data_IF_651685715418
#
_entry.id   IF_651685715418
#
_cell.length_a   1.000
_cell.length_b   1.000
_cell.length_c   1.000
_cell.angle_alpha   90.00
_cell.angle_beta   90.00
_cell.angle_gamma   90.00
#
_symmetry.space_group_name_H-M   'P 1'
#
loop_
_entity.id
_entity.type
_entity.pdbx_description
1 polymer ?
#
# COMPACT_ATOMS: atom_id res chain seq x y z
N UNK A 1 -15.86 4.47 14.57
CA UNK A 1 -15.37 3.50 12.98
C UNK A 1 -14.84 3.97 11.82
N UNK A 2 -13.45 4.23 11.55
CA UNK A 2 -13.67 4.02 10.11
C UNK A 2 -13.59 3.39 9.15
N UNK A 3 -14.60 3.55 8.30
CA UNK A 3 -14.68 2.94 6.92
C UNK A 3 -13.63 2.13 6.57
N UNK A 4 -13.42 0.80 6.09
CA UNK A 4 -12.56 0.45 5.36
C UNK A 4 -13.05 -0.58 4.61
N UNK A 5 -13.05 -0.27 2.90
CA UNK A 5 -12.70 -1.55 2.20
C UNK A 5 -12.36 -2.86 2.29
N UNK A 6 -11.23 -2.95 2.55
CA UNK A 6 -10.52 -4.43 3.43
C UNK A 6 -12.03 -5.44 4.34
N UNK A 7 -12.61 -4.25 5.23
CA UNK A 7 -13.73 -5.17 5.60
C UNK A 7 -14.98 -6.02 4.48
N UNK A 8 -15.03 -5.19 3.70
CA UNK A 8 -15.86 -5.65 2.99
C UNK A 8 -15.54 -7.04 1.94
N UNK A 9 -13.87 -7.02 1.44
CA UNK A 9 -13.33 -7.52 0.66
C UNK A 9 -13.06 -9.14 1.97
N UNK A 10 -12.89 -8.95 3.36
CA UNK A 10 -12.83 -10.11 4.10
C UNK A 10 -14.10 -10.75 4.42
N UNK A 11 -15.15 -9.96 4.44
CA UNK A 11 -16.34 -10.62 4.73
C UNK A 11 -16.80 -11.56 3.60
N UNK A 12 -16.44 -10.84 2.17
CA UNK A 12 -16.29 -11.61 0.80
C UNK A 12 -15.39 -12.97 0.98
N UNK A 13 -14.46 -12.69 1.07
CA UNK A 13 -13.23 -14.34 1.62
C UNK A 13 -14.11 -14.72 2.63
N UNK A 14 -14.44 -14.56 3.03
CA UNK A 14 -15.05 -15.81 4.39
C UNK A 14 -16.25 -16.29 4.05
N UNK A 15 -16.66 -15.63 2.92
CA UNK A 15 -18.10 -16.47 2.19
C UNK A 15 -17.73 -17.34 1.27
N UNK A 16 -17.08 -17.13 0.35
CA UNK A 16 -16.47 -17.29 -0.89
C UNK A 16 -15.28 -18.28 -0.72
N UNK A 17 -14.50 -18.55 0.31
CA UNK A 17 -13.29 -19.21 0.22
C UNK A 17 -13.05 -20.01 1.50
N UNK A 18 -14.10 -20.87 1.64
CA UNK A 18 -13.92 -21.70 2.83
C UNK A 18 -13.07 -23.03 3.17
N UNK A 19 -12.39 -22.72 1.91
CA UNK A 19 -10.95 -23.90 2.60
C UNK A 19 -9.76 -23.43 2.47
N UNK A 20 -9.77 -22.00 2.27
CA UNK A 20 -8.31 -20.78 2.78
C UNK A 20 -8.14 -20.30 4.01
N UNK A 21 -7.09 -20.48 4.24
CA UNK A 21 -6.71 -19.20 4.91
C UNK A 21 -6.28 -18.47 4.91
N UNK A 22 -7.09 -16.81 5.22
CA UNK A 22 -6.36 -15.57 5.14
C UNK A 22 -5.12 -14.88 5.47
N UNK A 23 -4.21 -15.10 5.29
CA UNK A 23 -3.25 -14.14 5.29
C UNK A 23 -2.86 -12.89 5.22
N UNK A 24 -3.69 -11.95 6.42
CA UNK A 24 -3.47 -10.68 6.14
C UNK A 24 -2.21 -9.85 6.81
N UNK A 25 -1.25 -9.31 5.38
CA UNK A 25 -0.24 -8.65 5.59
C UNK A 25 -0.24 -7.16 5.63
N UNK A 26 0.76 -6.70 5.88
CA UNK A 26 0.84 -5.09 5.76
C UNK A 26 1.27 -4.48 6.53
N UNK A 27 2.00 -3.08 6.70
CA UNK A 27 2.48 -2.36 7.29
C UNK A 27 2.04 -2.06 8.86
N UNK A 28 2.67 -2.34 10.24
CA UNK A 28 2.19 -1.71 11.57
C UNK A 28 1.35 -0.47 11.73
N UNK A 29 0.39 -0.66 12.74
CA UNK A 29 -0.63 0.30 12.91
C UNK A 29 -1.78 0.63 12.15
N UNK A 30 -1.65 0.06 10.96
CA UNK A 30 -2.93 0.14 9.68
C UNK A 30 -4.37 -0.06 10.09
N UNK A 31 -4.23 -0.92 11.35
CA UNK A 31 -5.52 -1.47 11.61
C UNK A 31 -5.57 -3.23 11.56
N UNK A 32 -4.90 -3.81 10.52
CA UNK A 32 -5.29 -5.16 10.89
C UNK A 32 -5.92 -6.27 11.62
N UNK A 33 -5.54 -5.84 12.64
CA UNK A 33 -5.83 -6.85 14.03
C UNK A 33 -7.13 -6.36 14.36
N UNK A 34 -7.53 -4.99 14.27
CA UNK A 34 -8.75 -3.96 14.64
C UNK A 34 -9.90 -4.61 13.37
N UNK A 35 -9.68 -4.67 12.23
CA UNK A 35 -10.59 -5.10 11.21
C UNK A 35 -11.30 -6.82 11.22
N UNK A 36 -10.01 -7.22 12.01
CA UNK A 36 -10.25 -8.86 11.41
C UNK A 36 -10.73 -9.08 12.90
N UNK A 37 -10.91 -8.43 14.09
CA UNK A 37 -11.73 -8.53 15.37
C UNK A 37 -13.29 -7.96 15.03
N UNK A 38 -13.15 -6.97 14.01
CA UNK A 38 -14.57 -6.36 13.69
C UNK A 38 -15.23 -7.24 13.01
N UNK A 39 -14.72 -8.15 11.67
CA UNK A 39 -15.51 -9.11 11.16
C UNK A 39 -16.00 -9.99 11.92
N UNK A 40 -14.90 -10.82 12.43
CA UNK A 40 -14.41 -12.18 13.05
C UNK A 40 -15.77 -11.74 13.82
N UNK A 41 -15.63 -11.01 14.78
CA UNK A 41 -16.99 -10.73 15.84
C UNK A 41 -18.46 -11.20 15.53
N UNK A 42 -18.95 -10.51 14.21
CA UNK A 42 -19.81 -9.89 13.56
C UNK A 42 -20.40 -11.27 12.61
N UNK A 43 -19.50 -11.78 11.89
CA UNK A 43 -19.72 -13.37 11.03
C UNK A 43 -19.97 -14.59 11.95
N UNK A 44 -18.91 -14.73 13.16
CA UNK A 44 -18.69 -15.58 14.00
C UNK A 44 -19.49 -15.63 15.21
N UNK A 45 -20.41 -16.62 15.53
CA UNK A 45 -21.23 -16.50 17.50
C UNK A 45 -19.55 -16.64 17.70
N UNK A 46 -18.33 -17.31 17.60
CA UNK A 46 -17.06 -17.55 18.84
C UNK A 46 -16.02 -17.28 17.79
N UNK A 47 -15.28 -15.96 18.47
CA UNK A 47 -14.27 -15.44 18.13
C UNK A 47 -13.40 -15.63 19.01
N UNK A 48 -12.31 -16.22 18.85
CA UNK A 48 -10.93 -16.71 19.24
C UNK A 48 -9.91 -16.09 18.92
N UNK A 49 -9.40 -14.81 19.58
CA UNK A 49 -8.11 -13.83 19.15
C UNK A 49 -6.92 -14.35 20.13
N UNK A 50 -5.55 -14.81 19.60
CA UNK A 50 -4.77 -15.35 19.87
C UNK A 50 -3.72 -14.23 19.40
N UNK A 51 -2.91 -13.31 20.52
CA UNK A 51 -1.89 -12.50 20.10
C UNK A 51 -0.34 -13.44 20.03
N UNK A 52 0.03 -13.79 19.05
CA UNK A 52 1.39 -14.54 19.29
C UNK A 52 3.04 -13.82 20.08
N UNK A 53 2.32 -12.51 19.35
CA UNK A 53 3.82 -12.03 20.10
C UNK A 53 3.72 -10.96 21.52
N UNK A 54 2.43 -11.28 21.92
CA UNK A 54 2.04 -11.25 23.37
C UNK A 54 2.14 -12.76 24.39
N UNK A 55 2.15 -13.72 23.14
CA UNK A 55 2.46 -15.24 23.80
C UNK A 55 3.89 -15.49 23.94
N UNK A 56 4.50 -14.95 23.25
CA UNK A 56 5.84 -14.93 23.04
C UNK A 56 6.78 -14.20 23.82
N UNK A 57 6.26 -13.06 24.33
CA UNK A 57 6.82 -12.43 25.63
C UNK A 57 6.40 -12.40 27.17
N UNK A 58 5.33 -13.63 27.12
CA UNK A 58 4.62 -13.80 28.37
C UNK A 58 4.81 -15.13 28.98
N UNK A 59 3.95 -15.94 28.17
CA UNK A 59 3.54 -17.26 29.05
C UNK A 59 4.50 -18.47 27.45
N UNK A 60 4.36 -18.17 26.37
CA UNK A 60 5.21 -19.14 25.51
C UNK A 60 4.59 -20.21 25.26
N UNK A 61 2.85 -20.33 25.31
CA UNK A 61 1.84 -21.14 25.60
C UNK A 61 2.69 -22.06 23.69
N UNK A 62 2.47 -20.97 23.25
CA UNK A 62 2.78 -21.64 21.68
C UNK A 62 4.37 -22.21 21.13
N UNK A 63 5.41 -21.87 22.30
CA UNK A 63 6.62 -22.13 21.69
C UNK A 63 6.79 -23.01 21.50
N UNK A 64 6.27 -24.57 21.73
CA UNK A 64 6.31 -25.90 22.46
C UNK A 64 5.57 -26.34 21.36
N UNK A 65 4.65 -25.74 20.76
CA UNK A 65 3.82 -26.52 19.62
C UNK A 65 4.82 -27.19 18.52
N UNK A 66 4.14 -28.66 18.66
CA UNK A 66 4.65 -29.23 17.06
C UNK A 66 3.96 -30.41 16.67
N UNK A 67 2.73 -30.69 16.92
CA UNK A 67 1.62 -31.26 16.25
C UNK A 67 0.24 -30.44 16.49
N UNK A 68 -0.48 -30.81 15.66
CA UNK A 68 -1.69 -31.01 15.43
C UNK A 68 -2.85 -31.00 16.89
N UNK A 69 -2.65 -31.98 17.56
CA UNK A 69 -2.62 -31.97 18.75
C UNK A 69 -2.63 -30.79 19.93
N UNK A 70 -1.21 -31.07 20.16
CA UNK A 70 -0.60 -29.99 20.86
C UNK A 70 -1.07 -28.48 20.38
N UNK A 71 -1.27 -27.96 19.11
CA UNK A 71 -1.85 -27.10 18.92
C UNK A 71 -3.60 -27.00 19.59
N UNK A 72 -4.10 -27.98 19.37
CA UNK A 72 -6.20 -27.99 19.79
C UNK A 72 -5.70 -28.03 21.18
N UNK A 73 -5.12 -28.57 21.82
CA UNK A 73 -4.52 -28.69 23.54
C UNK A 73 -4.40 -27.53 23.81
N UNK A 74 -3.50 -26.89 23.55
CA UNK A 74 -3.10 -25.07 23.81
C UNK A 74 -4.36 -24.14 23.67
N UNK A 75 -5.15 -23.88 22.54
CA UNK A 75 -6.10 -23.78 22.07
C UNK A 75 -7.01 -24.04 23.09
N UNK A 76 -7.21 -24.63 23.24
CA UNK A 76 -8.79 -25.62 24.60
C UNK A 76 -8.35 -24.44 25.39
N UNK A 77 -7.27 -25.02 26.26
CA UNK A 77 -6.88 -24.00 27.24
C UNK A 77 -7.27 -22.84 27.38
N UNK A 78 -6.79 -22.13 26.21
CA UNK A 78 -6.81 -20.64 26.42
C UNK A 78 -8.18 -20.21 26.36
N UNK A 79 -8.99 -20.87 25.60
CA UNK A 79 -10.11 -20.63 24.64
C UNK A 79 -11.48 -21.43 25.27
N UNK A 80 -10.98 -21.69 26.21
CA UNK A 80 -12.15 -22.72 26.81
C UNK A 80 -13.43 -23.34 26.39
N UNK A 81 -14.89 -22.87 26.70
CA UNK A 81 -16.07 -22.83 26.39
C UNK A 81 -16.31 -21.93 24.70
N UNK A 82 -15.43 -20.94 24.78
CA UNK A 82 -15.67 -20.59 23.25
C UNK A 82 -15.36 -21.45 22.05
N UNK A 83 -15.32 -22.61 21.99
CA UNK A 83 -14.34 -23.29 20.96
C UNK A 83 -16.04 -23.75 20.26
N UNK A 84 -16.47 -23.93 19.46
CA UNK A 84 -17.58 -24.75 18.58
C UNK A 84 -17.22 -25.30 17.53
N UNK A 85 -17.92 -25.25 16.55
CA UNK A 85 -17.64 -26.10 15.58
C UNK A 85 -17.25 -25.48 14.14
N UNK A 86 -16.92 -25.57 12.71
CA UNK A 86 -16.49 -24.95 12.16
C UNK A 86 -16.96 -23.40 11.76
N UNK A 87 -18.45 -23.79 11.52
CA UNK A 87 -19.51 -22.90 11.05
C UNK A 87 -19.37 -21.82 11.87
N UNK A 88 -19.30 -21.99 13.05
CA UNK A 88 -19.30 -20.94 14.05
C UNK A 88 -18.16 -20.15 15.08
N UNK A 89 -17.19 -20.39 14.36
CA UNK A 89 -15.76 -20.69 15.19
C UNK A 89 -14.75 -19.99 13.93
N UNK A 90 -14.21 -18.81 14.57
CA UNK A 90 -13.16 -18.22 14.29
C UNK A 90 -11.85 -17.77 14.80
N UNK A 91 -10.97 -18.48 14.09
CA UNK A 91 -9.65 -18.63 15.00
C UNK A 91 -9.09 -17.16 14.55
N UNK A 92 -8.43 -16.44 14.94
CA UNK A 92 -7.92 -15.47 14.71
C UNK A 92 -5.81 -15.53 15.14
N UNK A 93 -4.88 -15.41 14.41
CA UNK A 93 -3.76 -15.76 15.02
C UNK A 93 -2.96 -14.62 14.54
N UNK A 94 -2.75 -13.59 15.44
CA UNK A 94 -2.19 -12.18 15.59
C UNK A 94 -0.54 -12.31 15.85
N UNK A 95 0.04 -11.42 14.78
CA UNK A 95 1.55 -11.47 14.97
C UNK A 95 1.86 -12.72 14.18
N UNK A 96 1.61 -13.54 13.82
CA UNK A 96 1.98 -15.42 13.37
C UNK A 96 3.35 -15.13 13.13
N UNK A 97 4.28 -14.41 12.41
CA UNK A 97 5.99 -14.38 12.40
C UNK A 97 6.48 -14.60 13.87
N UNK A 98 5.79 -14.28 14.63
CA UNK A 98 6.22 -14.48 16.24
C UNK A 98 6.89 -16.14 16.53
N UNK A 99 5.63 -16.76 15.65
CA UNK A 99 6.14 -18.14 15.81
C UNK A 99 6.10 -19.00 14.53
N UNK A 100 7.06 -19.26 13.36
CA UNK A 100 7.24 -19.63 12.08
C UNK A 100 6.98 -21.11 11.59
N UNK A 101 7.08 -21.76 13.13
CA UNK A 101 6.39 -22.92 12.99
C UNK A 101 5.27 -23.40 13.30
N UNK A 102 4.47 -22.19 13.29
CA UNK A 102 3.07 -22.19 13.20
C UNK A 102 2.83 -21.93 12.02
N UNK A 103 3.23 -20.95 11.06
CA UNK A 103 3.13 -20.98 9.51
C UNK A 103 2.92 -21.87 8.93
N UNK A 104 4.25 -23.12 9.23
CA UNK A 104 4.13 -24.02 8.08
C UNK A 104 2.62 -24.82 9.24
N UNK A 105 2.44 -24.77 10.10
CA UNK A 105 1.33 -25.54 10.74
C UNK A 105 -0.18 -24.91 10.06
N UNK A 106 -0.82 -24.26 9.59
CA UNK A 106 -1.51 -23.62 8.82
C UNK A 106 -2.25 -24.54 8.32
N UNK A 107 -1.13 -25.17 7.00
CA UNK A 107 -1.48 -26.49 5.81
C UNK A 107 -2.80 -27.42 6.95
N UNK A 108 -1.98 -28.08 7.94
CA UNK A 108 -2.52 -29.16 8.72
C UNK A 108 -3.59 -28.69 9.24
N UNK A 109 -4.15 -27.42 10.03
CA UNK A 109 -4.75 -26.77 10.51
C UNK A 109 -6.14 -26.64 9.76
N UNK A 110 -5.74 -26.21 8.66
CA UNK A 110 -6.80 -26.29 7.26
C UNK A 110 -7.11 -27.40 6.81
N UNK A 111 -6.39 -28.14 6.48
CA UNK A 111 -7.08 -29.60 6.35
C UNK A 111 -7.57 -30.60 7.52
N UNK A 112 -7.52 -30.37 8.71
CA UNK A 112 -8.07 -31.03 9.85
C UNK A 112 -9.23 -30.38 9.77
N UNK A 113 -9.90 -28.61 9.12
CA UNK A 113 -11.18 -28.19 8.91
C UNK A 113 -11.89 -28.18 10.09
N UNK A 114 -11.34 -27.99 11.82
CA UNK A 114 -12.21 -28.21 12.96
C UNK A 114 -12.43 -27.05 12.92
N UNK A 115 -11.93 -25.75 12.40
CA UNK A 115 -12.16 -24.20 12.63
C UNK A 115 -12.17 -23.70 11.13
N UNK A 116 -12.70 -22.06 11.65
CA UNK A 116 -11.50 -20.97 10.46
C UNK A 116 -10.89 -20.57 10.82
N UNK A 117 -9.75 -19.84 10.36
CA UNK A 117 -8.66 -19.23 10.57
C UNK A 117 -8.76 -18.55 9.65
N UNK A 118 -7.79 -17.15 10.70
CA UNK A 118 -7.19 -15.84 9.24
C UNK A 118 -5.91 -16.10 10.65
N UNK A 119 -4.80 -15.41 9.92
CA UNK A 119 -3.29 -14.83 10.73
C UNK A 119 -3.62 -13.66 9.83
N UNK A 120 -2.68 -12.92 10.81
CA UNK A 120 -1.85 -11.40 10.42
C UNK A 120 -0.62 -11.26 10.69
N UNK A 121 -0.04 -10.32 10.49
CA UNK A 121 1.59 -10.13 10.42
C UNK A 121 2.00 -8.92 9.36
N UNK A 122 3.06 -8.30 10.49
CA UNK A 122 3.86 -6.99 9.99
C UNK A 122 4.52 -7.07 9.18
N UNK A 123 5.20 -8.43 9.01
CA UNK A 123 6.75 -8.94 8.20
C UNK A 123 6.43 -10.30 7.87
N UNK A 124 5.33 -10.51 7.28
CA UNK A 124 4.77 -11.62 6.93
C UNK A 124 6.16 -11.84 5.54
N UNK A 125 5.64 -10.91 4.24
CA UNK A 125 6.59 -11.29 3.88
C UNK A 125 8.34 -11.38 3.67
N UNK A 126 8.83 -11.09 4.88
CA UNK A 126 9.73 -11.90 5.04
C UNK A 126 9.68 -12.63 5.73
N UNK A 127 8.87 -13.36 6.61
CA UNK A 127 8.61 -14.64 7.40
C UNK A 127 8.61 -15.56 6.39
N UNK A 128 7.88 -15.03 5.56
CA UNK A 128 7.44 -16.56 4.33
C UNK A 128 8.82 -16.85 3.73
N UNK A 129 9.74 -15.63 3.32
CA UNK A 129 10.89 -16.39 2.74
C UNK A 129 11.92 -17.04 3.37
N UNK A 130 11.64 -17.02 5.11
CA UNK A 130 12.09 -17.87 6.08
C UNK A 130 11.42 -18.98 6.29
N UNK A 131 10.35 -19.21 5.64
CA UNK A 131 9.50 -20.45 6.36
C UNK A 131 9.90 -21.62 5.65
N UNK A 132 10.58 -22.96 5.45
CA UNK A 132 11.15 -23.95 4.81
C UNK A 132 9.77 -24.51 3.98
N UNK A 133 8.50 -23.92 4.20
CA UNK A 133 7.10 -24.63 3.60
C UNK A 133 6.28 -23.36 3.77
N UNK A 134 6.09 -23.32 2.62
CA UNK A 134 5.06 -22.02 2.67
C UNK A 134 3.60 -22.78 1.72
N UNK A 135 2.60 -23.11 2.73
CA UNK A 135 1.40 -23.90 2.37
C UNK A 135 0.68 -23.35 0.91
N UNK A 136 0.87 -23.27 -0.24
CA UNK A 136 0.34 -22.13 -1.27
C UNK A 136 -0.94 -22.32 -1.61
N UNK A 137 -1.10 -23.57 -1.62
CA UNK A 137 -2.81 -24.08 -1.66
C UNK A 137 -3.50 -23.76 -1.05
N UNK A 138 -3.05 -23.78 0.76
CA UNK A 138 -4.14 -23.66 1.85
C UNK A 138 -4.32 -22.42 2.40
N UNK A 139 -3.24 -21.37 1.95
CA UNK A 139 -3.59 -19.93 2.20
C UNK A 139 -3.70 -18.82 0.77
N UNK A 140 -4.47 -18.11 1.28
CA UNK A 140 -4.37 -16.78 0.32
C UNK A 140 -3.92 -15.58 1.20
N UNK A 141 -2.99 -14.66 0.57
CA UNK A 141 -1.93 -13.98 1.17
C UNK A 141 -3.15 -12.34 0.67
N UNK A 142 -3.06 -11.34 1.64
CA UNK A 142 -3.83 -10.38 1.24
C UNK A 142 -3.31 -9.00 1.71
N UNK A 143 -2.84 -7.85 0.65
CA UNK A 143 -1.99 -6.79 1.21
C UNK A 143 -3.30 -6.07 1.95
N UNK A 144 -2.95 -5.27 3.29
CA UNK A 144 -3.49 -4.24 3.66
C UNK A 144 -2.50 -2.79 3.81
N UNK A 145 -3.40 -1.84 3.02
CA UNK A 145 -2.78 -0.40 2.89
C UNK A 145 -3.15 0.38 3.92
N UNK A 146 -2.46 1.64 4.53
CA UNK A 146 -3.30 2.52 5.21
C UNK A 146 -4.27 3.27 4.55
N UNK A 147 -5.50 3.83 4.81
CA UNK A 147 -6.51 4.66 4.69
C UNK A 147 -6.31 5.57 2.94
N UNK A 148 -6.83 4.73 1.90
CA UNK A 148 -6.48 5.95 0.56
C UNK A 148 -7.46 7.03 0.58
N UNK A 149 -7.32 8.14 -0.48
CA UNK A 149 -8.21 8.94 -0.55
C UNK A 149 -9.90 9.24 -0.24
N UNK A 150 -10.36 7.97 -1.02
CA UNK A 150 -11.35 7.37 -0.60
C UNK A 150 -12.03 6.97 0.64
N UNK A 151 -11.42 6.05 1.57
CA UNK A 151 -11.30 6.29 2.81
C UNK A 151 -11.44 7.22 3.87
N UNK A 152 -10.21 7.67 3.29
CA UNK A 152 -10.00 9.19 4.19
C UNK A 152 -11.31 10.23 4.31
N UNK A 153 -11.90 10.27 2.64
CA UNK A 153 -13.05 11.26 2.86
C UNK A 153 -14.54 10.54 3.33
N UNK A 154 -14.59 9.59 3.51
CA UNK A 154 -15.75 9.19 3.88
C UNK A 154 -15.47 9.08 5.58
N UNK A 155 -14.10 8.67 6.01
CA UNK A 155 -13.80 9.17 7.27
C UNK A 155 -14.29 10.84 8.08
N UNK A 156 -14.08 11.46 6.84
CA UNK A 156 -14.18 12.71 6.98
C UNK A 156 -15.08 13.12 6.74
N UNK A 157 -16.45 12.09 6.92
CA UNK A 157 -18.33 12.61 6.62
C UNK A 157 -18.44 13.41 5.52
N UNK A 158 -17.56 12.92 4.62
CA UNK A 158 -18.24 13.05 2.85
C UNK A 158 -19.14 12.10 2.97
N UNK A 159 -20.51 12.18 1.96
CA UNK A 159 -21.57 11.51 2.05
C UNK A 159 -21.16 10.55 0.36
N UNK A 160 -21.16 9.09 0.84
CA UNK A 160 -21.21 8.39 -0.44
C UNK A 160 -22.00 8.86 -1.54
N UNK A 161 -22.89 9.17 -1.70
CA UNK A 161 -23.58 9.85 -2.74
C UNK A 161 -22.48 10.85 -3.30
N UNK A 162 -21.68 11.91 -2.49
CA UNK A 162 -20.86 12.41 -3.41
C UNK A 162 -19.66 12.31 -3.88
N UNK A 163 -19.49 11.06 -3.53
CA UNK A 163 -17.83 10.36 -4.21
C UNK A 163 -18.41 9.75 -5.16
N UNK A 164 -19.71 8.53 -5.00
CA UNK A 164 -20.70 8.30 -6.54
C UNK A 164 -20.59 9.50 -7.69
N UNK A 165 -20.90 10.43 -6.96
CA UNK A 165 -21.34 11.84 -8.08
C UNK A 165 -19.75 12.60 -8.91
N UNK A 166 -18.71 12.32 -8.10
CA UNK A 166 -17.93 12.57 -8.28
C UNK A 166 -17.19 11.41 -9.70
N UNK A 167 -17.40 9.99 -9.00
CA UNK A 167 -16.71 9.04 -9.80
C UNK A 167 -17.60 8.82 -11.33
N UNK A 168 -18.64 9.41 -11.42
CA UNK A 168 -19.58 9.94 -12.59
C UNK A 168 -18.95 11.05 -13.37
N UNK A 169 -18.66 11.72 -13.08
CA UNK A 169 -17.62 13.40 -13.25
C UNK A 169 -16.20 12.38 -13.81
N UNK A 170 -15.56 11.65 -13.37
CA UNK A 170 -14.07 10.97 -14.20
C UNK A 170 -14.56 10.04 -14.66
N UNK A 171 -15.53 8.99 -14.66
CA UNK A 171 -16.25 8.20 -15.88
C UNK A 171 -16.55 8.92 -16.95
N UNK A 172 -17.44 9.79 -16.99
CA UNK A 172 -17.73 10.53 -18.05
C UNK A 172 -16.70 11.50 -19.32
N UNK A 173 -15.43 11.85 -18.33
CA UNK A 173 -14.44 12.52 -18.67
C UNK A 173 -14.95 14.25 -18.32
N UNK A 174 -15.36 14.24 -16.81
CA UNK A 174 -16.18 15.76 -17.13
C UNK A 174 -15.47 16.51 -15.64
N UNK A 175 -15.21 17.77 -16.08
CA UNK A 175 -15.00 18.81 -14.67
C UNK A 175 -16.03 18.94 -13.63
N UNK A 176 -15.67 18.72 -12.28
CA UNK A 176 -16.39 19.50 -11.02
C UNK A 176 -16.96 20.81 -11.38
N UNK A 177 -17.72 20.95 -10.71
CA UNK A 177 -18.02 22.68 -10.70
C UNK A 177 -17.58 23.26 -9.95
N UNK A 178 -16.47 24.29 -9.28
CA UNK A 178 -16.13 25.24 -8.77
C UNK A 178 -15.95 25.17 -7.27
N UNK A 179 -17.35 24.74 -6.77
CA UNK A 179 -17.74 24.11 -5.14
C UNK A 179 -16.79 23.00 -5.02
N UNK A 180 -17.61 22.40 -5.70
CA UNK A 180 -16.72 20.81 -5.46
C UNK A 180 -15.21 20.45 -5.98
N UNK A 181 -14.87 20.83 -6.89
CA UNK A 181 -13.72 20.93 -7.02
C UNK A 181 -12.54 21.71 -5.92
N UNK A 182 -13.04 22.58 -5.39
CA UNK A 182 -12.72 23.10 -4.35
C UNK A 182 -12.94 22.45 -2.93
N UNK A 183 -13.63 21.93 -2.83
CA UNK A 183 -13.79 20.93 -1.40
C UNK A 183 -12.75 19.91 -1.70
N UNK A 184 -12.93 18.91 -3.06
CA UNK A 184 -12.12 17.81 -3.42
C UNK A 184 -10.85 18.19 -2.54
N UNK A 185 -10.45 19.38 -3.10
CA UNK A 185 -8.72 19.39 -3.67
C UNK A 185 -8.60 19.91 -1.87
N UNK A 186 -9.53 20.59 -1.73
CA UNK A 186 -9.12 21.08 0.00
C UNK A 186 -9.09 19.75 0.87
N UNK A 187 -10.33 18.49 0.54
CA UNK A 187 -9.76 17.79 1.24
C UNK A 187 -8.65 16.67 1.11
N UNK A 188 -8.07 16.63 -0.21
CA UNK A 188 -6.99 16.35 -0.90
C UNK A 188 -5.71 16.70 0.25
N UNK A 189 -5.49 18.11 0.28
CA UNK A 189 -4.62 19.06 0.89
C UNK A 189 -4.65 18.58 2.61
N UNK A 190 -5.52 18.14 2.79
CA UNK A 190 -5.88 17.83 4.12
C UNK A 190 -4.98 16.57 4.37
N UNK A 191 -5.32 15.41 3.31
CA UNK A 191 -4.98 14.02 3.27
C UNK A 191 -3.54 13.86 3.15
N UNK A 192 -3.12 14.95 2.33
CA UNK A 192 -1.49 15.03 2.26
C UNK A 192 -0.66 15.34 3.49
N UNK A 193 -1.39 16.08 4.52
CA UNK A 193 -1.22 16.18 5.91
C UNK A 193 -1.24 15.04 6.86
N UNK A 194 -2.21 14.76 6.90
CA UNK A 194 -2.73 13.46 7.70
C UNK A 194 -2.42 11.88 7.25
N UNK A 195 -2.18 11.83 6.22
CA UNK A 195 -2.14 10.74 5.79
C UNK A 195 -3.11 9.86 5.99
N UNK A 196 -2.71 8.42 5.86
CA UNK A 196 -3.86 7.34 5.51
C UNK A 196 -3.74 6.42 6.93
N UNK A 197 -2.96 6.86 8.02
CA UNK A 197 -2.70 6.16 9.44
C UNK A 197 -3.80 6.25 10.17
N UNK A 198 -4.43 4.93 10.52
CA UNK A 198 -5.97 5.51 11.12
C UNK A 198 -5.76 6.29 12.26
N UNK A 199 -4.85 6.13 13.43
CA UNK A 199 -4.54 6.55 14.42
C UNK A 199 -4.35 8.42 14.97
N UNK A 200 -3.70 8.76 13.27
CA UNK A 200 -3.43 10.16 12.78
C UNK A 200 -4.85 10.13 12.24
N UNK A 201 -5.95 10.12 11.35
CA UNK A 201 -7.08 10.16 11.05
C UNK A 201 -7.75 10.45 12.20
N UNK A 202 -7.80 9.23 13.25
CA UNK A 202 -8.71 9.62 14.41
C UNK A 202 -8.82 10.86 15.67
N UNK A 203 -7.05 10.93 15.67
CA UNK A 203 -6.53 11.98 16.11
C UNK A 203 -6.80 13.46 15.74
N UNK A 204 -6.83 13.46 14.23
CA UNK A 204 -7.62 14.84 13.48
C UNK A 204 -8.90 14.86 13.74
N UNK A 205 -9.94 13.92 13.33
CA UNK A 205 -11.39 14.27 13.52
C UNK A 205 -11.28 14.29 15.01
N UNK A 206 -11.10 13.66 15.77
CA UNK A 206 -11.23 14.38 17.65
C UNK A 206 -10.96 15.91 17.68
N UNK A 207 -10.35 16.76 17.06
CA UNK A 207 -9.62 18.19 17.52
C UNK A 207 -9.22 18.85 16.48
N UNK A 208 -9.15 18.22 14.95
CA UNK A 208 -9.28 18.96 13.81
C UNK A 208 -7.35 19.51 14.39
N UNK A 209 -6.42 19.53 14.89
CA UNK A 209 -5.19 19.91 15.11
C UNK A 209 -4.17 18.67 14.70
N UNK A 210 -3.29 19.99 13.75
CA UNK A 210 -2.38 19.06 12.60
C UNK A 210 -1.10 18.68 14.14
N UNK A 211 -0.99 19.68 14.51
CA UNK A 211 0.29 19.33 15.94
C UNK A 211 -0.05 17.80 16.74
N UNK A 212 -1.05 17.51 17.39
CA UNK A 212 -1.48 16.33 17.55
C UNK A 212 -1.11 15.01 16.71
N UNK A 213 -1.65 15.23 15.51
CA UNK A 213 -1.66 14.39 14.22
C UNK A 213 0.05 13.99 13.80
N UNK A 214 0.80 14.97 14.16
CA UNK A 214 2.57 14.99 13.97
C UNK A 214 3.00 14.43 14.78
N UNK A 215 2.72 14.38 16.33
CA UNK A 215 2.94 13.44 17.40
C UNK A 215 2.48 12.12 16.67
N UNK A 216 1.27 11.68 16.77
CA UNK A 216 0.90 10.44 16.46
C UNK A 216 2.07 9.89 15.44
N UNK A 217 2.06 10.30 14.06
CA UNK A 217 3.25 10.26 13.07
C UNK A 217 4.84 10.19 13.39
N UNK A 218 5.12 10.86 14.42
CA UNK A 218 6.73 10.48 14.92
C UNK A 218 6.51 9.44 16.05
N UNK A 219 5.76 9.04 16.50
CA UNK A 219 5.80 7.63 16.96
C UNK A 219 5.57 6.59 16.17
N UNK A 220 4.83 7.14 15.30
CA UNK A 220 5.01 5.36 14.10
C UNK A 220 6.75 5.43 13.31
N UNK A 221 6.76 6.85 13.01
CA UNK A 221 8.27 6.36 12.23
C UNK A 221 8.86 5.95 13.12
N UNK A 222 9.32 6.62 14.37
CA UNK A 222 10.00 6.23 15.89
C UNK A 222 9.72 3.98 15.85
N UNK A 223 8.78 3.64 15.86
CA UNK A 223 8.06 2.59 15.35
C UNK A 223 9.34 1.82 14.39
N UNK A 224 8.91 2.29 13.14
CA UNK A 224 9.82 1.72 11.90
C UNK A 224 11.05 1.56 11.72
N UNK A 225 11.36 2.55 12.45
CA UNK A 225 12.77 3.04 12.52
C UNK A 225 13.43 1.59 13.37
N UNK A 226 12.59 1.24 14.90
CA UNK A 226 13.04 -0.12 15.75
C UNK A 226 12.64 -1.16 14.74
N UNK A 227 11.70 -1.21 13.84
CA UNK A 227 11.38 -2.86 13.38
C UNK A 227 12.31 -2.72 12.23
N UNK A 228 13.20 -2.15 11.49
CA UNK A 228 13.99 -1.52 10.21
C UNK A 228 14.84 -2.24 10.70
N UNK A 229 15.40 -2.40 12.67
CA UNK A 229 16.50 -2.45 13.15
C UNK A 229 16.81 -3.96 13.50
N UNK A 230 15.42 -4.44 13.70
CA UNK A 230 15.14 -5.94 14.55
C UNK A 230 15.66 -7.09 13.17
N UNK A 231 15.20 -6.67 12.08
CA UNK A 231 15.78 -7.97 11.08
C UNK A 231 16.65 -8.73 10.65
N UNK A 232 17.89 -7.56 11.19
CA UNK A 232 19.57 -8.49 11.41
C UNK A 232 20.26 -7.77 11.92
N UNK A 233 20.95 -8.21 12.93
CA UNK A 233 21.63 -7.67 14.11
C UNK A 233 22.83 -6.76 13.17
N UNK A 234 23.52 -7.39 11.85
CA UNK A 234 24.41 -6.99 10.82
C UNK A 234 23.50 -5.89 10.31
N UNK A 235 22.97 -6.28 9.49
CA UNK A 235 22.30 -4.96 8.22
C UNK A 235 20.91 -4.01 8.96
N UNK A 236 20.62 -3.94 10.43
CA UNK A 236 19.96 -2.93 10.93
C UNK A 236 19.97 -1.67 10.63
N UNK A 237 21.42 -1.41 10.43
CA UNK A 237 21.87 0.41 10.92
C UNK A 237 21.77 0.24 9.24
N UNK A 238 22.20 -0.23 8.29
CA UNK A 238 21.33 -0.22 6.73
C UNK A 238 20.28 0.00 6.42
N UNK A 239 19.60 -1.03 6.57
CA UNK A 239 17.78 -0.90 6.91
C UNK A 239 17.23 0.61 6.98
N UNK A 240 18.00 0.98 8.36
CA UNK A 240 17.20 2.26 8.97
C UNK A 240 17.81 3.52 8.13
N UNK A 241 19.16 3.43 7.51
CA UNK A 241 19.60 4.12 6.46
C UNK A 241 18.77 4.54 5.68
N UNK A 242 18.66 3.58 4.70
CA UNK A 242 17.73 3.58 3.84
C UNK A 242 16.57 4.09 4.13
N UNK A 243 16.00 3.84 5.09
CA UNK A 243 14.80 4.24 5.22
C UNK A 243 14.60 5.66 5.80
N UNK A 244 15.76 6.17 6.34
CA UNK A 244 15.96 7.86 6.63
C UNK A 244 15.85 8.38 5.66
N UNK A 245 16.83 7.74 4.64
CA UNK A 245 17.19 8.79 3.42
C UNK A 245 16.01 8.85 2.53
N UNK A 246 14.63 8.17 2.58
CA UNK A 246 13.57 8.14 1.74
C UNK A 246 13.17 9.30 1.16
N UNK A 247 12.99 10.64 2.29
CA UNK A 247 12.60 12.04 2.50
C UNK A 247 13.45 12.50 1.08
N UNK A 248 15.02 12.29 1.68
CA UNK A 248 16.20 13.13 1.47
C UNK A 248 16.45 12.97 -0.48
N UNK A 249 15.66 11.60 -0.81
CA UNK A 249 16.15 11.21 -2.19
C UNK A 249 14.91 11.72 -2.83
N UNK A 250 13.63 12.02 -2.51
CA UNK A 250 12.68 12.73 -2.77
C UNK A 250 12.38 14.04 -3.14
N UNK A 251 13.63 14.71 -2.67
CA UNK A 251 13.73 16.30 -3.24
C UNK A 251 15.28 16.20 -4.07
N UNK A 252 15.40 15.01 -4.34
CA UNK A 252 16.65 15.26 -4.95
C UNK A 252 15.69 15.38 -6.84
N UNK A 253 16.76 15.94 -7.59
CA UNK A 253 16.12 16.21 -9.31
C UNK A 253 15.95 14.44 -9.80
N UNK A 254 16.90 13.71 -9.36
CA UNK A 254 16.64 12.15 -9.68
C UNK A 254 15.99 11.61 -9.17
N UNK A 255 15.37 11.76 -7.80
CA UNK A 255 14.40 10.90 -6.83
C UNK A 255 14.84 9.18 -6.60
N UNK A 256 15.63 8.91 -6.82
CA UNK A 256 16.11 7.52 -6.72
C UNK A 256 17.02 7.69 -5.56
N UNK A 257 17.10 6.43 -5.27
CA UNK A 257 18.13 5.95 -4.35
C UNK A 257 19.41 5.79 -4.72
N UNK A 258 20.02 6.26 -4.42
CA UNK A 258 21.85 6.78 -4.37
C UNK A 258 22.89 6.09 -3.54
N UNK A 259 23.16 4.68 -3.79
CA UNK A 259 24.11 3.71 -2.96
C UNK A 259 25.21 4.00 -2.28
N UNK A 260 26.25 4.92 -2.58
CA UNK A 260 27.33 5.89 -2.10
C UNK A 260 26.64 6.45 -1.00
N UNK A 261 25.32 6.80 -0.57
CA UNK A 261 24.90 7.54 0.55
C UNK A 261 24.62 6.53 1.41
N UNK A 262 24.15 5.48 1.17
CA UNK A 262 23.80 4.79 2.14
C UNK A 262 24.56 4.19 3.32
N UNK A 263 25.79 3.66 3.24
CA UNK A 263 26.72 3.63 4.16
C UNK A 263 27.75 5.11 4.17
N UNK A 264 27.71 6.35 3.33
CA UNK A 264 28.62 7.01 3.65
C UNK A 264 30.34 7.11 2.84
N UNK A 265 30.60 5.78 2.58
CA UNK A 265 31.94 5.30 1.92
C UNK A 265 31.92 5.30 0.29
N UNK A 266 33.31 5.68 0.23
CA UNK A 266 33.17 5.47 -1.30
C UNK A 266 33.97 4.04 -0.87
N UNK A 267 32.90 2.78 -1.07
CA UNK A 267 33.15 1.38 -1.10
C UNK A 267 32.77 1.27 -2.63
N UNK A 268 32.92 -0.03 -2.99
CA UNK A 268 32.48 -0.68 -4.51
C UNK A 268 31.13 -1.35 -4.20
N UNK A 269 30.05 -0.90 -3.39
CA UNK A 269 29.20 -1.83 -3.23
C UNK A 269 28.22 -1.18 -4.38
N UNK A 270 27.58 -2.40 -5.15
CA UNK A 270 26.63 -2.38 -6.24
C UNK A 270 24.76 -2.08 -5.70
N UNK A 271 24.03 -1.81 -6.14
CA UNK A 271 22.88 -1.97 -5.75
C UNK A 271 22.42 -3.20 -5.24
N UNK A 272 22.93 -4.23 -6.25
CA UNK A 272 22.75 -5.72 -5.79
C UNK A 272 23.06 -6.14 -4.67
N UNK A 273 23.88 -5.55 -3.71
CA UNK A 273 24.48 -5.59 -2.41
C UNK A 273 23.31 -5.38 -1.60
N UNK A 274 22.12 -4.58 -1.86
CA UNK A 274 21.25 -4.09 -0.85
C UNK A 274 20.14 -4.85 -1.00
N UNK A 275 19.83 -5.86 -2.19
CA UNK A 275 18.59 -6.30 -2.46
C UNK A 275 17.76 -6.36 -1.46
N UNK A 276 18.36 -7.41 -0.81
CA UNK A 276 17.43 -7.50 0.51
C UNK A 276 16.84 -6.90 1.69
N UNK A 277 17.62 -5.76 1.78
CA UNK A 277 17.41 -4.32 2.61
C UNK A 277 16.34 -3.90 2.00
N UNK A 278 16.15 -4.04 0.67
CA UNK A 278 14.90 -3.18 -0.23
C UNK A 278 14.06 -3.98 0.00
N UNK A 279 14.26 -5.11 -0.63
CA UNK A 279 12.78 -6.34 -0.38
C UNK A 279 12.49 -6.24 0.87
N UNK A 280 13.12 -5.62 2.13
CA UNK A 280 12.73 -6.14 3.32
C UNK A 280 11.51 -4.71 3.73
N UNK A 281 12.06 -3.45 3.10
CA UNK A 281 11.39 -2.24 3.37
C UNK A 281 10.53 -2.52 2.58
N UNK A 282 9.95 -2.98 1.17
CA UNK A 282 9.03 -3.20 0.98
C UNK A 282 8.05 -4.31 1.25
N UNK A 283 8.61 -5.24 1.38
CA UNK A 283 7.91 -6.34 2.06
C UNK A 283 7.13 -6.53 3.44
N UNK A 284 7.94 -5.34 3.90
CA UNK A 284 7.12 -4.88 5.56
C UNK A 284 5.71 -4.02 5.84
N UNK A 285 6.00 -3.42 4.20
CA UNK A 285 5.14 -2.12 4.27
C UNK A 285 5.42 -0.77 4.22
N UNK A 286 6.51 -0.76 4.74
CA UNK A 286 6.68 1.03 5.67
C UNK A 286 7.41 1.70 4.34
N UNK A 287 8.05 1.02 3.10
CA UNK A 287 8.05 1.56 2.18
C UNK A 287 7.64 1.07 0.80
N UNK A 288 7.71 1.67 -0.33
CA UNK A 288 6.48 1.57 -1.91
C UNK A 288 7.96 1.60 -2.74
N UNK A 289 8.08 0.86 -3.20
CA UNK A 289 9.11 0.27 -4.19
C UNK A 289 8.47 0.69 -6.04
N UNK A 290 9.04 1.77 -6.75
CA UNK A 290 9.02 2.32 -8.20
C UNK A 290 10.49 1.63 -8.74
N UNK A 291 9.86 0.65 -9.92
CA UNK A 291 11.30 0.46 -10.51
C UNK A 291 11.51 1.03 -11.91
N UNK A 292 12.72 1.20 -12.21
CA UNK A 292 12.90 1.97 -13.56
C UNK A 292 13.28 1.36 -15.07
N UNK A 293 12.61 1.53 -15.87
CA UNK A 293 12.04 0.92 -17.48
C UNK A 293 12.72 1.79 -18.08
N UNK A 294 13.55 1.63 -19.18
CA UNK A 294 13.84 2.67 -20.15
C UNK A 294 13.69 2.57 -21.58
N UNK A 295 13.25 0.96 -21.81
CA UNK A 295 12.41 0.70 -22.97
C UNK A 295 11.11 0.02 -22.41
N UNK A 296 9.85 0.84 -21.85
CA UNK A 296 8.67 0.45 -21.84
C UNK A 296 8.10 -0.79 -22.81
N UNK A 297 7.60 -1.77 -22.79
CA UNK A 297 6.85 -2.91 -23.05
C UNK A 297 5.48 -3.80 -22.25
N UNK A 298 4.79 -3.88 -22.99
CA UNK A 298 3.34 -4.43 -22.01
C UNK A 298 3.76 -5.78 -22.31
N UNK A 299 3.66 -6.44 -21.17
CA UNK A 299 3.67 -5.83 -19.92
C UNK A 299 4.75 -5.78 -19.23
N UNK A 300 4.57 -4.59 -18.43
CA UNK A 300 5.60 -3.84 -17.84
C UNK A 300 6.90 -4.70 -17.25
N UNK A 301 6.53 -5.79 -16.65
CA UNK A 301 7.11 -7.04 -16.42
C UNK A 301 8.42 -7.47 -16.87
N UNK A 302 8.38 -7.63 -18.52
CA UNK A 302 9.06 -7.65 -19.29
C UNK A 302 10.48 -6.78 -19.43
N UNK A 303 10.01 -5.42 -19.05
CA UNK A 303 11.23 -4.44 -19.45
C UNK A 303 11.63 -4.02 -18.08
N UNK A 304 11.40 -4.38 -16.82
CA UNK A 304 12.13 -3.86 -16.02
C UNK A 304 13.71 -4.10 -15.42
N UNK A 305 14.03 -3.16 -15.49
CA UNK A 305 15.61 -2.44 -14.76
C UNK A 305 15.47 -2.90 -13.15
N UNK A 306 16.34 -3.59 -12.90
CA UNK A 306 16.88 -4.17 -11.50
C UNK A 306 17.92 -2.90 -10.78
N UNK A 307 18.81 -2.64 -11.79
CA UNK A 307 19.38 -1.31 -10.94
C UNK A 307 18.91 -0.16 -10.58
N UNK A 308 18.24 0.22 -10.76
CA UNK A 308 17.19 1.55 -10.54
C UNK A 308 15.98 1.67 -9.86
N UNK A 309 15.78 2.48 -8.73
CA UNK A 309 14.60 2.43 -8.21
C UNK A 309 14.93 3.55 -7.05
N UNK A 310 13.36 4.33 -7.37
CA UNK A 310 12.74 4.93 -6.17
C UNK A 310 12.14 3.96 -5.21
N UNK A 311 12.13 5.10 -4.00
CA UNK A 311 10.98 4.32 -2.98
C UNK A 311 10.27 5.70 -2.29
N UNK A 312 9.38 5.23 -1.84
CA UNK A 312 8.74 6.22 -1.17
C UNK A 312 7.90 5.35 0.17
N UNK A 313 8.12 6.35 1.07
CA UNK A 313 7.46 5.88 2.45
C UNK A 313 5.36 5.43 2.21
N UNK A 314 5.10 4.42 2.90
CA UNK A 314 4.07 3.90 2.82
C UNK A 314 2.70 4.70 2.82
N UNK A 315 3.06 6.05 2.92
CA UNK A 315 2.23 7.19 3.89
C UNK A 315 3.03 8.26 3.85
N UNK A 316 1.62 9.13 3.15
CA UNK A 316 2.22 10.36 2.97
C UNK A 316 2.07 11.86 3.89
N UNK A 317 1.57 11.59 5.13
CA UNK A 317 1.46 12.46 6.08
C UNK A 317 2.52 11.85 7.02
N UNK A 318 3.48 10.66 6.89
CA UNK A 318 3.96 9.93 7.68
C UNK A 318 5.62 11.48 6.34
N UNK A 319 5.35 11.16 5.16
CA UNK A 319 6.58 11.89 4.67
C UNK A 319 5.91 13.48 4.98
N UNK A 320 5.38 14.12 5.48
CA UNK A 320 4.96 15.40 5.42
C UNK A 320 5.41 16.29 6.40
N UNK A 321 5.24 14.81 7.28
CA UNK A 321 5.81 15.38 8.77
C UNK A 321 7.18 16.08 9.20
N UNK A 322 8.10 14.60 8.46
CA UNK A 322 9.15 14.77 7.89
C UNK A 322 9.62 15.92 7.29
N UNK A 323 8.74 16.28 6.14
CA UNK A 323 9.53 17.76 5.29
C UNK A 323 9.25 19.03 5.85
N UNK A 324 7.87 18.93 6.88
CA UNK A 324 7.54 20.22 7.24
C UNK A 324 6.64 20.20 8.47
N UNK A 325 6.97 19.33 9.28
CA UNK A 325 6.29 19.35 10.67
C UNK A 325 5.20 19.72 10.75
N UNK A 326 5.57 21.07 12.07
CA UNK A 326 4.20 21.80 12.28
C UNK A 326 3.30 22.81 11.14
N UNK A 327 4.22 23.10 9.98
CA UNK A 327 4.44 23.83 9.36
C UNK A 327 3.21 23.89 8.09
N UNK A 328 1.74 23.59 8.91
CA UNK A 328 0.44 23.35 7.28
C UNK A 328 0.65 24.44 6.16
N UNK A 329 0.99 25.53 6.13
CA UNK A 329 0.96 26.61 5.64
C UNK A 329 2.00 25.87 4.30
N UNK A 330 2.83 25.25 4.29
CA UNK A 330 3.49 24.35 3.23
C UNK A 330 2.76 23.94 2.39
N UNK A 331 1.68 23.44 2.61
CA UNK A 331 0.97 22.19 1.83
C UNK A 331 -0.44 23.31 1.74
N UNK A 332 -0.89 23.72 2.57
CA UNK A 332 -2.25 24.05 2.54
C UNK A 332 -2.99 26.12 1.50
N UNK A 333 -1.84 26.46 1.94
CA UNK A 333 -1.20 27.95 1.23
C UNK A 333 -0.75 28.18 0.42
N UNK A 334 -0.24 27.41 -0.64
CA UNK A 334 0.53 26.91 -2.17
C UNK A 334 1.50 27.60 -2.18
N UNK A 335 2.60 27.55 -0.99
CA UNK A 335 3.34 28.57 -1.09
C UNK A 335 4.58 28.22 -2.22
N UNK A 336 4.75 29.08 -2.83
CA UNK A 336 5.70 29.13 -4.13
C UNK A 336 6.59 28.35 -3.85
N UNK A 337 7.65 28.71 -2.29
CA UNK A 337 9.21 28.35 -2.41
C UNK A 337 9.33 27.10 -2.05
N UNK A 338 7.98 26.12 -1.59
CA UNK A 338 8.05 24.75 -0.98
C UNK A 338 7.27 23.67 -2.59
N UNK A 339 8.59 23.11 -3.07
CA UNK A 339 8.37 21.75 -3.63
C UNK A 339 7.26 21.06 -3.65
N UNK A 340 6.27 21.31 -3.71
CA UNK A 340 5.55 19.85 -3.22
C UNK A 340 5.52 18.94 -4.17
N UNK A 341 6.48 18.69 -5.63
CA UNK A 341 6.53 18.03 -6.58
C UNK A 341 6.53 16.47 -5.67
N UNK A 342 7.33 16.52 -4.89
CA UNK A 342 7.83 15.14 -3.92
C UNK A 342 6.58 14.44 -3.12
N UNK A 343 5.85 15.14 -2.72
CA UNK A 343 4.63 15.19 -1.77
C UNK A 343 3.08 14.35 -3.10
N UNK A 344 3.32 15.12 -3.98
CA UNK A 344 2.25 14.97 -4.80
C UNK A 344 2.47 13.22 -5.30
N UNK A 345 3.63 13.07 -5.83
CA UNK A 345 4.17 11.86 -6.44
C UNK A 345 3.73 11.05 -5.55
N UNK A 346 4.46 11.09 -3.92
CA UNK A 346 4.31 10.42 -3.19
C UNK A 346 2.71 9.83 -3.09
N UNK A 347 2.18 11.02 -2.64
CA UNK A 347 0.61 9.96 -2.61
C UNK A 347 -0.04 9.36 -3.85
N UNK A 348 0.32 10.17 -4.88
CA UNK A 348 0.15 9.04 -6.27
C UNK A 348 0.77 7.35 -6.29
N UNK A 349 1.53 7.41 -5.74
CA UNK A 349 2.26 6.07 -5.67
C UNK A 349 1.80 5.30 -4.51
N UNK A 350 1.12 5.68 -3.26
CA UNK A 350 0.29 5.05 -2.42
C UNK A 350 -0.67 4.93 -2.73
N UNK A 351 -1.76 5.79 -3.59
CA UNK A 351 -3.06 5.60 -4.36
C UNK A 351 -2.90 4.75 -5.30
N UNK A 352 -2.02 4.11 -6.29
CA UNK A 352 -1.95 3.55 -6.95
C UNK A 352 -1.74 2.01 -6.63
N UNK A 353 -0.78 2.27 -5.85
CA UNK A 353 -0.37 0.73 -5.01
C UNK A 353 -1.24 0.39 -4.19
N UNK A 354 -2.36 0.90 -3.69
CA UNK A 354 -3.33 0.21 -2.59
C UNK A 354 -4.74 0.11 -3.97
N UNK A 355 -4.34 0.37 -4.94
CA UNK A 355 -5.54 0.17 -6.07
C UNK A 355 -4.91 -1.27 -7.00
N UNK A 356 -4.01 -1.71 -6.19
CA UNK A 356 -3.15 -2.80 -7.00
C UNK A 356 -2.23 -2.68 -8.20
N UNK A 357 -1.99 -1.71 -8.41
CA UNK A 357 -0.89 -1.53 -9.40
C UNK A 357 0.56 -1.58 -8.93
N UNK A 358 1.21 -2.48 -9.57
CA UNK A 358 2.94 -2.28 -9.67
C UNK A 358 3.00 -1.80 -10.21
N UNK A 359 4.20 -0.61 -9.42
CA UNK A 359 4.74 0.78 -10.10
C UNK A 359 5.81 0.70 -11.04
N UNK A 360 6.06 1.49 -11.63
CA UNK A 360 7.34 1.55 -12.79
C UNK A 360 7.50 3.24 -13.00
N UNK A 361 8.59 3.25 -13.18
CA UNK A 361 8.86 4.77 -13.53
C UNK A 361 9.64 4.51 -15.34
N UNK A 362 9.52 5.73 -15.72
CA UNK A 362 10.31 6.05 -17.31
C UNK A 362 11.42 6.81 -16.59
N UNK A 363 12.88 6.17 -16.98
CA UNK A 363 14.31 6.82 -17.29
C UNK A 363 14.81 6.29 -18.44
N UNK A 364 15.22 7.87 -18.98
CA UNK A 364 15.79 7.29 -20.31
C UNK A 364 16.83 9.20 -20.23
N UNK A 365 18.08 8.48 -20.73
CA UNK A 365 19.08 9.65 -20.57
C UNK A 365 18.89 10.56 -21.20
N UNK A 366 18.35 10.14 -22.38
CA UNK A 366 18.28 11.02 -23.83
C UNK A 366 16.95 12.04 -24.18
N UNK A 367 15.99 11.12 -23.51
CA UNK A 367 14.43 11.46 -22.98
C UNK A 367 13.52 11.87 -21.77
N UNK A 368 14.58 11.67 -21.21
CA UNK A 368 14.28 12.42 -19.57
C UNK A 368 13.25 10.97 -18.67
N UNK A 369 12.68 11.49 -17.52
CA UNK A 369 11.84 10.96 -16.49
C UNK A 369 10.57 10.91 -16.93
N UNK A 370 9.73 10.22 -16.72
CA UNK A 370 8.46 10.28 -16.64
C UNK A 370 8.05 9.52 -15.27
N UNK A 371 6.97 10.20 -14.22
CA UNK A 371 6.72 10.03 -12.61
C UNK A 371 6.14 8.76 -12.65
N UNK A 372 5.36 7.81 -13.31
CA UNK A 372 4.78 6.50 -13.38
C UNK A 372 4.77 5.84 -14.99
N UNK A 373 4.99 4.62 -14.98
CA UNK A 373 4.08 3.92 -16.03
C UNK A 373 3.38 2.82 -14.79
N UNK A 374 2.08 2.37 -15.63
CA UNK A 374 1.21 1.47 -15.12
C UNK A 374 0.97 0.19 -16.24
N UNK A 375 0.68 -0.71 -16.42
CA UNK A 375 -0.01 -2.07 -17.09
C UNK A 375 -1.60 -1.56 -17.40
N UNK A 376 -1.95 -1.05 -18.50
CA UNK A 376 -3.40 -0.82 -18.37
C UNK A 376 -4.27 -2.45 -19.47
N UNK A 377 -4.52 -2.93 -18.64
CA UNK A 377 -4.86 -4.57 -19.16
C UNK A 377 -5.98 -4.34 -19.87
N UNK A 378 -7.15 -3.32 -19.84
CA UNK A 378 -8.40 -3.56 -20.78
C UNK A 378 -7.92 -2.90 -22.08
N UNK A 379 -7.06 -1.97 -22.04
CA UNK A 379 -6.11 -1.93 -23.48
C UNK A 379 -4.85 -2.58 -24.28
N UNK A 380 -4.34 -3.45 -23.11
CA UNK A 380 -3.10 -4.05 -23.34
C UNK A 380 -1.87 -3.22 -24.13
N UNK A 381 -2.11 -2.48 -23.00
CA UNK A 381 -0.78 -1.11 -23.59
C UNK A 381 -0.56 -0.41 -22.21
N UNK A 382 0.83 0.20 -22.14
CA UNK A 382 1.09 0.80 -20.98
C UNK A 382 0.78 2.22 -20.69
N UNK A 383 0.10 2.62 -19.95
CA UNK A 383 -0.19 4.29 -19.58
C UNK A 383 0.69 5.01 -18.84
N UNK A 384 1.67 5.82 -19.05
CA UNK A 384 2.19 6.71 -18.74
C UNK A 384 1.59 8.02 -17.65
N UNK A 385 1.99 8.21 -16.55
CA UNK A 385 1.31 9.53 -15.83
C UNK A 385 2.54 10.19 -15.23
N UNK A 386 2.11 11.43 -15.58
CA UNK A 386 2.96 12.58 -14.59
C UNK A 386 2.12 13.64 -14.12
N UNK A 387 2.86 13.62 -12.90
CA UNK A 387 2.17 14.37 -11.58
C UNK A 387 2.57 15.72 -11.33
N UNK A 388 1.72 16.92 -11.38
CA UNK A 388 1.71 18.01 -11.39
C UNK A 388 1.53 18.97 -9.96
N UNK A 389 2.33 19.32 -9.09
CA UNK A 389 1.96 20.40 -7.81
C UNK A 389 2.05 22.12 -8.26
N UNK A 390 2.37 22.10 -9.42
CA UNK A 390 2.48 23.72 -10.01
C UNK A 390 1.62 24.47 -10.84
N UNK A 391 1.63 25.41 -11.44
CA UNK A 391 0.64 26.30 -12.32
C UNK A 391 0.91 26.01 -13.71
N UNK A 392 2.30 25.23 -13.87
CA UNK A 392 2.94 24.73 -15.47
C UNK A 392 2.71 23.60 -15.39
N UNK A 393 1.41 22.77 -15.52
CA UNK A 393 1.07 21.71 -15.20
C UNK A 393 1.19 21.24 -16.86
N UNK A 394 1.10 21.54 -17.78
CA UNK A 394 1.26 21.77 -19.19
C UNK A 394 2.97 21.62 -19.79
N UNK A 395 3.88 21.94 -19.26
CA UNK A 395 4.91 21.79 -18.94
C UNK A 395 5.59 20.23 -19.08
N UNK A 396 5.73 19.32 -19.78
CA UNK A 396 6.21 17.78 -19.49
C UNK A 396 6.93 17.40 -20.70
N UNK A 397 7.95 18.23 -21.07
CA UNK A 397 8.96 17.81 -21.98
C UNK A 397 9.47 16.48 -22.57
N UNK A 398 9.42 15.24 -20.99
CA UNK A 398 9.45 14.05 -21.08
C UNK A 398 8.83 13.58 -21.65
N UNK A 399 7.64 13.40 -21.34
CA UNK A 399 6.38 12.78 -21.30
C UNK A 399 5.91 13.13 -23.05
N UNK A 400 6.24 14.32 -23.53
CA UNK A 400 6.01 14.26 -24.95
C UNK A 400 7.31 13.72 -26.02
N UNK A 401 8.01 13.69 -25.33
CA UNK A 401 9.63 13.08 -26.07
C UNK A 401 9.26 11.46 -26.21
N UNK A 402 8.47 11.07 -24.60
CA UNK A 402 8.16 9.58 -24.62
C UNK A 402 7.10 9.55 -25.68
N UNK A 403 5.88 9.77 -25.72
CA UNK A 403 4.51 9.67 -26.83
C UNK A 403 5.06 9.92 -28.17
N UNK A 404 5.98 10.53 -28.23
CA UNK A 404 6.52 10.63 -30.10
C UNK A 404 7.63 9.32 -30.22
N UNK A 405 7.91 8.61 -29.34
CA UNK A 405 8.69 7.32 -29.32
C UNK A 405 7.67 6.28 -30.37
N UNK A 406 7.67 6.39 -31.46
CA UNK A 406 6.68 5.45 -32.04
C UNK A 406 6.80 3.82 -31.91
N UNK A 407 7.80 3.25 -31.10
CA UNK A 407 8.25 2.00 -30.92
C UNK A 407 7.73 1.26 -30.23
N UNK A 408 6.71 2.33 -28.54
CA UNK A 408 6.25 2.31 -27.90
C UNK A 408 5.30 1.92 -27.76
N UNK A 409 4.73 1.82 -29.10
CA UNK A 409 3.01 2.25 -28.83
C UNK A 409 2.00 2.53 -27.98
N UNK A 410 2.47 3.86 -27.56
CA UNK A 410 1.76 4.15 -26.51
C UNK A 410 0.89 5.52 -27.10
N UNK A 411 -0.07 5.80 -27.36
CA UNK A 411 -0.65 6.75 -27.81
C UNK A 411 -1.39 7.82 -26.44
N UNK A 412 -1.58 7.13 -25.67
CA UNK A 412 -2.45 7.71 -24.76
C UNK A 412 -1.54 8.38 -22.80
N UNK A 413 -2.03 9.82 -22.79
CA UNK A 413 -1.21 9.18 -21.13
C UNK A 413 -1.88 10.15 -20.49
N UNK A 414 -1.86 10.35 -18.95
CA UNK A 414 -2.13 10.92 -17.63
C UNK A 414 -1.35 12.17 -17.17
N UNK A 415 -2.18 13.50 -17.08
CA UNK A 415 -1.23 14.69 -16.37
C UNK A 415 -1.91 14.54 -14.87
N UNK A 416 -1.72 14.56 -14.05
CA UNK A 416 -2.57 14.72 -12.42
C UNK A 416 -1.96 16.37 -11.99
N UNK A 417 -2.90 17.25 -11.69
CA UNK A 417 -2.62 18.31 -11.43
C UNK A 417 -3.94 19.05 -10.65
N UNK A 418 -3.27 20.22 -9.64
CA UNK A 418 -4.46 21.18 -8.82
C UNK A 418 -5.75 21.95 -10.10
N UNK A 419 -5.39 21.49 -11.38
CA UNK A 419 -6.12 22.38 -12.36
C UNK A 419 -8.37 21.59 -12.18
N UNK A 420 -8.66 22.11 -12.32
CA UNK A 420 -10.16 21.72 -12.45
C UNK A 420 -10.45 21.01 -13.85
N UNK A 421 -9.98 21.50 -14.48
CA UNK A 421 -10.75 21.13 -16.12
C UNK A 421 -10.27 20.31 -16.61
N UNK A 422 -10.84 19.19 -16.72
CA UNK A 422 -10.56 17.77 -17.38
C UNK A 422 -10.70 18.47 -19.01
N UNK A 423 -9.82 17.54 -19.37
CA UNK A 423 -9.95 17.79 -21.30
C UNK A 423 -8.78 16.93 -21.39
N UNK A 424 -8.76 16.45 -23.06
CA UNK A 424 -7.75 15.60 -23.75
C UNK A 424 -6.74 16.60 -24.75
N UNK A 425 -5.66 16.91 -24.66
CA UNK A 425 -4.44 17.26 -25.98
C UNK A 425 -3.78 16.26 -26.04
N UNK A 426 -3.91 16.12 -27.64
CA UNK A 426 -2.59 15.29 -28.70
C UNK A 426 -2.34 13.80 -27.77
N UNK A 427 -3.81 13.43 -27.27
CA UNK A 427 -3.35 12.00 -26.40
C UNK A 427 -3.57 12.53 -25.24
N UNK A 428 -2.41 13.05 -24.22
CA UNK A 428 -2.89 13.60 -23.01
C UNK A 428 -4.03 13.55 -22.30
N UNK A 429 -4.37 13.51 -21.18
CA UNK A 429 -5.95 13.49 -20.51
C UNK A 429 -5.28 14.22 -19.07
N UNK A 430 -5.63 15.47 -19.17
CA UNK A 430 -5.34 16.15 -17.95
C UNK A 430 -6.76 16.26 -17.03
N UNK A 431 -6.22 16.01 -15.52
CA UNK A 431 -6.87 15.74 -14.97
C UNK A 431 -7.20 16.59 -13.74
N UNK A 432 -7.79 16.82 -12.32
CA UNK A 432 -7.27 16.98 -11.02
C UNK A 432 -7.14 15.79 -10.60
N UNK A 433 -5.84 16.08 -9.34
CA UNK A 433 -5.47 15.26 -8.94
C UNK A 433 -6.62 14.06 -7.66
N UNK A 434 -7.22 14.63 -7.02
CA UNK A 434 -7.90 13.76 -6.22
C UNK A 434 -8.82 12.70 -7.15
N UNK A 435 -8.49 12.67 -8.47
CA UNK A 435 -9.17 11.51 -9.74
C UNK A 435 -8.52 10.57 -9.64
N UNK A 436 -7.03 10.73 -8.97
CA UNK A 436 -6.29 9.48 -8.63
C UNK A 436 -7.01 8.38 -7.61
N UNK A 437 -7.87 8.16 -6.87
CA UNK A 437 -8.68 7.48 -5.96
C UNK A 437 -9.41 6.90 -6.97
N UNK A 438 -10.11 7.44 -7.91
CA UNK A 438 -10.72 6.32 -9.17
C UNK A 438 -9.66 5.48 -10.35
N UNK A 439 -8.04 5.44 -10.54
CA UNK A 439 -7.41 4.30 -10.99
C UNK A 439 -7.52 2.98 -10.13
N UNK A 440 -8.31 2.18 -10.50
CA UNK A 440 -8.35 1.23 -9.74
C UNK A 440 -7.95 -0.05 -10.77
N UNK A 441 -6.97 -1.01 -10.50
CA UNK A 441 -6.42 -1.99 -11.29
C UNK A 441 -7.92 -3.23 -10.58
N UNK A 442 -9.10 -3.45 -11.39
CA UNK A 442 -9.97 -3.83 -11.53
C UNK A 442 -9.53 -5.56 -11.98
N UNK A 443 -10.02 -6.33 -11.69
CA UNK A 443 -10.20 -7.49 -12.44
C UNK A 443 -10.77 -7.49 -13.31
N UNK A 444 -10.31 -8.33 -14.31
CA UNK A 444 -11.64 -8.82 -15.70
C UNK A 444 -12.62 -9.21 -14.93
N UNK A 445 -14.00 -8.99 -15.56
CA UNK A 445 -15.17 -9.77 -14.83
C UNK A 445 -15.47 -10.92 -15.07
N UNK A 446 -15.82 -11.98 -14.07
CA UNK A 446 -15.98 -13.21 -13.83
C UNK A 446 -16.39 -13.86 -15.49
N UNK A 447 -17.36 -13.12 -16.24
CA UNK A 447 -18.24 -12.97 -17.53
C UNK A 447 -17.30 -13.31 -18.60
N UNK A 448 -16.24 -12.21 -18.36
CA UNK A 448 -15.50 -11.98 -19.92
C UNK A 448 -14.52 -12.95 -19.32
N UNK A 449 -14.50 -14.06 -18.79
CA UNK A 449 -12.99 -15.06 -18.18
C UNK A 449 -13.70 -16.04 -18.97
N UNK A 450 -14.90 -15.84 -19.22
CA UNK A 450 -15.53 -17.73 -19.42
C UNK A 450 -15.03 -17.98 -20.90
N UNK A 451 -14.73 -18.99 -21.00
CA UNK A 451 -14.31 -19.49 -22.16
C UNK A 451 -15.84 -19.98 -22.70
N UNK A 452 -16.01 -19.97 -23.93
CA UNK A 452 -17.30 -20.48 -24.68
C UNK A 452 -17.25 -22.06 -24.88
N UNK A 453 -17.69 -22.98 -24.76
CA UNK A 453 -17.78 -24.32 -24.98
C UNK A 453 -17.79 -24.65 -26.52
N UNK A 454 -16.45 -24.87 -27.00
CA UNK A 454 -16.35 -24.48 -28.68
C UNK A 454 -17.17 -26.10 -29.52
N UNK A 455 -17.24 -27.13 -28.28
CA UNK A 455 -17.69 -28.21 -28.70
C UNK A 455 -19.41 -28.47 -28.60
N UNK A 456 -20.03 -27.30 -29.06
CA UNK A 456 -21.10 -27.48 -29.65
C UNK A 456 -21.63 -27.04 -31.08
#
# INVERSE_FOLDING_TARGET
MLYRKFAAHLEQFLQNEPNKILLVNGARQIGKSYIVRYVGSRMFKNFVEINLKADKEGAGIFATVRSRDDFYLQLGALAGNKLGNRKDTLVFLDEIQSYPHLMTMLKFLNEDGRYRYIASGSELGVALTQTPSVPIGSIAIEQMYPLDFEEFLLAMGCAQATIDGVEECFKKGQSLNDSLHNYMLQQFKIYLLVGGMPDAINKFIENRNIAHVRDIQRDIHALYRIDASQYDDEKKLVIRNIYDLIPSNMENKKKRIVVKNIEGKAGHKQFSDYADEFEYLTNSGVALAVRAISNPKFPLIESESKNLLKLYLSDVGLLTNLLYATNINAVLGDVCSVNLGSVYESVVAQELHAHGYELHYYDNKQRGEVDFLIDDYSTLTVLPIEVKSGKDYKVHSALDKFLATTDYHITRAVVFSNEQNVHVEQGITYMPIYYVMFYKNEPVSDSDCIIPDVMQ
#
